data_IF_612111623398
#
_entry.id   IF_612111623398
#
_cell.length_a   1.000
_cell.length_b   1.000
_cell.length_c   1.000
_cell.angle_alpha   90.00
_cell.angle_beta   90.00
_cell.angle_gamma   90.00
#
_symmetry.space_group_name_H-M   'P 1'
#
loop_
_entity.id
_entity.type
_entity.pdbx_description
1 polymer ?
#
# COMPACT_ATOMS: atom_id res chain seq x y z
N UNK A 1 24.17 -1.57 -5.59
CA UNK A 1 22.96 -2.59 -6.26
C UNK A 1 23.03 -3.16 -5.44
N UNK A 2 21.46 -3.90 -5.47
CA UNK A 2 20.95 -4.52 -4.56
C UNK A 2 19.69 -5.90 -4.98
N UNK A 3 20.16 -6.80 -4.68
CA UNK A 3 20.17 -8.05 -5.13
C UNK A 3 18.66 -8.95 -5.05
N UNK A 4 17.87 -9.09 -5.78
CA UNK A 4 16.41 -9.87 -5.58
C UNK A 4 16.94 -11.41 -5.57
N UNK A 5 16.74 -12.03 -3.98
CA UNK A 5 16.65 -13.21 -3.73
C UNK A 5 15.62 -14.06 -2.98
N UNK A 6 14.49 -13.46 -3.49
CA UNK A 6 13.38 -14.54 -4.36
C UNK A 6 12.34 -13.60 -5.26
N UNK A 7 11.53 -14.09 -5.77
CA UNK A 7 10.52 -13.86 -6.35
C UNK A 7 9.53 -14.57 -6.80
N UNK A 8 8.03 -13.66 -6.51
CA UNK A 8 7.12 -14.95 -6.46
C UNK A 8 6.12 -14.14 -7.56
N UNK A 9 5.27 -14.48 -8.04
CA UNK A 9 4.08 -13.86 -8.76
C UNK A 9 3.09 -14.86 -7.89
N UNK A 10 2.30 -13.40 -6.99
CA UNK A 10 0.96 -13.40 -6.75
C UNK A 10 0.07 -13.45 -7.96
N UNK A 11 -0.39 -13.10 -8.75
CA UNK A 11 -1.19 -12.61 -9.73
C UNK A 11 -0.57 -12.53 -10.83
N UNK A 12 -1.31 -12.22 -12.11
CA UNK A 12 -1.02 -11.95 -13.21
C UNK A 12 0.11 -10.82 -13.15
N UNK A 13 -0.69 -9.43 -12.53
CA UNK A 13 -0.54 -8.24 -12.51
C UNK A 13 0.50 -8.02 -11.17
N UNK A 14 0.25 -9.17 -10.52
CA UNK A 14 1.19 -8.60 -9.06
C UNK A 14 2.18 -9.69 -8.18
N UNK A 15 3.18 -8.90 -7.97
CA UNK A 15 4.52 -9.57 -7.40
C UNK A 15 5.11 -8.81 -6.19
N UNK A 16 6.03 -10.44 -5.92
CA UNK A 16 6.39 -10.22 -4.78
C UNK A 16 7.90 -10.33 -5.04
N UNK A 17 8.56 -9.72 -4.06
CA UNK A 17 10.67 -9.76 -4.14
C UNK A 17 10.68 -9.52 -2.75
N UNK A 18 12.05 -10.64 -2.55
CA UNK A 18 12.72 -10.13 -1.70
C UNK A 18 13.78 -9.43 -1.85
N UNK A 19 14.32 -8.64 -1.52
CA UNK A 19 15.51 -7.50 -1.90
C UNK A 19 16.64 -7.82 -0.49
N UNK A 20 17.81 -8.01 -1.37
CA UNK A 20 19.37 -8.08 0.20
C UNK A 20 19.40 -6.56 0.45
N UNK A 21 18.40 -6.18 1.35
CA UNK A 21 18.98 -4.29 1.99
C UNK A 21 19.22 -4.28 3.32
N UNK A 22 20.15 -4.95 3.99
CA UNK A 22 20.73 -5.59 5.29
C UNK A 22 20.21 -4.03 5.82
N UNK A 23 20.84 -2.82 5.52
CA UNK A 23 20.43 -1.85 6.27
C UNK A 23 19.50 -1.18 6.47
N UNK A 24 18.26 -1.30 5.31
CA UNK A 24 17.07 -1.07 5.61
C UNK A 24 16.27 -2.32 6.26
N UNK A 25 16.47 -3.49 6.34
CA UNK A 25 15.87 -4.36 7.04
C UNK A 25 16.12 -4.16 8.39
N UNK A 26 17.16 -4.06 8.94
CA UNK A 26 17.35 -3.61 10.06
C UNK A 26 16.55 -2.38 10.83
N UNK A 27 15.87 -1.55 10.41
CA UNK A 27 15.63 -0.19 10.65
C UNK A 27 14.23 -0.61 10.26
N UNK A 28 13.74 -1.28 9.45
CA UNK A 28 12.09 -0.79 8.55
C UNK A 28 11.14 -1.60 9.96
N UNK A 29 10.20 -0.45 9.98
CA UNK A 29 9.07 -0.63 10.73
C UNK A 29 7.48 -0.88 9.76
N UNK A 30 6.33 -1.58 10.70
CA UNK A 30 5.49 -1.11 9.49
C UNK A 30 4.72 -0.01 8.92
N UNK A 31 4.05 0.20 8.10
CA UNK A 31 3.81 1.24 7.53
C UNK A 31 4.85 2.54 6.40
N UNK A 32 5.83 2.03 6.55
CA UNK A 32 7.09 3.00 6.54
C UNK A 32 7.04 1.77 4.83
N UNK A 33 7.70 2.92 3.64
CA UNK A 33 8.49 2.58 2.39
C UNK A 33 9.67 2.82 1.91
N UNK A 34 9.99 2.09 0.53
CA UNK A 34 11.25 2.68 0.09
C UNK A 34 10.87 3.08 -0.89
N UNK A 35 11.82 4.21 -1.45
CA UNK A 35 12.45 4.02 -2.95
C UNK A 35 13.35 3.48 -3.44
N UNK A 36 12.80 3.25 -4.87
CA UNK A 36 13.57 1.99 -6.09
C UNK A 36 13.58 2.86 -7.11
N UNK A 37 15.12 2.42 -7.51
CA UNK A 37 15.28 2.77 -9.36
C UNK A 37 15.86 1.47 -9.41
N UNK A 38 15.38 0.89 -10.74
CA UNK A 38 15.82 -0.58 -11.30
C UNK A 38 16.91 -0.46 -11.95
N UNK A 39 17.24 0.62 -12.88
CA UNK A 39 18.44 0.93 -13.51
C UNK A 39 18.91 2.08 -13.15
N UNK A 40 19.56 2.42 -14.12
CA UNK A 40 20.42 3.88 -14.40
C UNK A 40 19.60 5.35 -14.74
N UNK A 41 18.79 4.67 -15.67
CA UNK A 41 17.80 5.37 -16.90
C UNK A 41 16.42 5.22 -15.90
N UNK A 42 16.42 4.32 -14.87
CA UNK A 42 15.18 4.09 -14.57
C UNK A 42 14.30 5.30 -13.48
N UNK A 43 12.95 5.62 -13.87
CA UNK A 43 12.08 6.45 -12.26
C UNK A 43 12.12 5.51 -11.16
N UNK A 44 12.78 6.84 -10.57
CA UNK A 44 12.14 6.63 -8.77
C UNK A 44 10.56 6.30 -8.15
N UNK A 45 10.21 4.81 -8.04
CA UNK A 45 9.36 5.08 -7.66
C UNK A 45 8.94 4.28 -5.73
N UNK A 46 7.72 5.27 -5.58
CA UNK A 46 8.04 4.61 -3.73
C UNK A 46 7.40 2.87 -4.01
N UNK A 47 7.99 2.35 -3.13
CA UNK A 47 7.24 0.69 -2.79
C UNK A 47 7.07 0.70 -0.90
N UNK A 48 6.21 0.22 -0.66
CA UNK A 48 5.85 -0.49 0.61
C UNK A 48 6.86 -1.26 1.20
N UNK A 49 7.05 -1.15 2.71
CA UNK A 49 8.12 -2.72 2.93
C UNK A 49 6.83 -3.49 3.53
N UNK A 50 6.87 -4.30 2.61
CA UNK A 50 5.84 -5.82 2.71
C UNK A 50 6.06 -6.69 3.66
N UNK A 51 7.33 -6.48 4.37
CA UNK A 51 7.67 -7.37 5.50
C UNK A 51 9.51 -7.46 5.40
N UNK A 52 10.06 -7.31 6.69
CA UNK A 52 11.26 -7.39 6.73
C UNK A 52 11.90 -8.68 7.15
N UNK A 53 12.91 -9.07 7.25
CA UNK A 53 13.86 -9.93 7.70
C UNK A 53 15.23 -9.44 7.95
N UNK A 54 15.53 -9.33 9.41
CA UNK A 54 16.55 -9.13 9.82
C UNK A 54 17.76 -9.78 10.04
N UNK A 55 17.76 -11.23 9.95
CA UNK A 55 18.84 -12.19 10.29
C UNK A 55 19.11 -12.08 8.70
N UNK A 56 18.31 -12.80 7.76
CA UNK A 56 18.45 -12.77 6.37
C UNK A 56 18.87 -11.36 5.58
N UNK A 57 18.71 -10.12 6.77
CA UNK A 57 18.99 -8.95 5.79
C UNK A 57 18.01 -8.30 4.59
N UNK A 58 17.17 -8.91 4.86
CA UNK A 58 16.23 -9.09 3.43
C UNK A 58 14.93 -8.02 3.69
N UNK A 59 14.19 -7.25 2.69
CA UNK A 59 13.16 -6.44 2.53
C UNK A 59 12.22 -6.97 1.62
N UNK A 60 11.25 -7.41 1.98
CA UNK A 60 9.34 -7.87 1.41
C UNK A 60 9.11 -6.72 0.38
N UNK A 61 9.21 -6.93 -0.92
CA UNK A 61 8.42 -5.40 -1.20
C UNK A 61 7.00 -6.01 -2.16
N UNK A 62 5.81 -5.90 -2.65
CA UNK A 62 4.32 -6.68 -3.24
C UNK A 62 4.22 -4.99 -4.15
N UNK A 63 4.17 -5.34 -5.06
CA UNK A 63 3.68 -4.27 -6.20
C UNK A 63 2.97 -4.88 -7.43
N UNK A 64 1.90 -3.74 -7.80
CA UNK A 64 1.12 -4.42 -8.97
C UNK A 64 1.94 -3.40 -10.29
N UNK A 65 1.92 -4.29 -10.88
CA UNK A 65 2.27 -3.83 -12.54
C UNK A 65 1.13 -3.06 -13.34
N UNK A 66 1.38 -1.88 -12.97
CA UNK A 66 0.89 -0.75 -14.01
C UNK A 66 1.08 0.39 -15.02
N UNK A 67 2.66 0.18 -14.65
CA UNK A 67 3.06 1.56 -15.74
C UNK A 67 4.56 0.70 -15.90
N UNK A 68 5.50 1.67 -16.76
CA UNK A 68 6.49 1.17 -17.47
C UNK A 68 7.53 1.14 -16.07
N UNK A 69 7.83 1.31 -15.43
CA UNK A 69 9.18 1.00 -14.45
C UNK A 69 8.52 -0.25 -13.72
N UNK A 70 7.56 -0.27 -13.23
CA UNK A 70 6.68 -2.02 -12.48
C UNK A 70 7.08 -3.21 -13.16
N UNK A 71 6.87 -2.71 -14.66
CA UNK A 71 6.87 -3.97 -15.91
C UNK A 71 8.56 -4.09 -16.11
N UNK A 72 9.22 -3.14 -15.79
CA UNK A 72 10.86 -3.46 -15.88
C UNK A 72 11.14 -4.05 -14.51
N UNK A 73 10.43 -3.64 -13.55
CA UNK A 73 10.83 -4.11 -12.32
C UNK A 73 10.60 -5.62 -11.82
N UNK A 74 9.47 -6.06 -12.55
CA UNK A 74 8.60 -7.77 -12.73
C UNK A 74 9.65 -8.15 -13.79
N UNK A 75 10.01 -7.94 -14.97
CA UNK A 75 11.19 -8.50 -15.90
C UNK A 75 12.67 -8.90 -15.05
N UNK A 76 12.91 -8.38 -14.21
CA UNK A 76 13.93 -8.97 -13.29
C UNK A 76 14.11 -10.23 -12.59
N UNK A 77 15.00 -11.20 -12.67
CA UNK A 77 14.54 -12.28 -12.15
C UNK A 77 15.72 -12.37 -10.71
N UNK A 78 15.35 -13.74 -10.09
CA UNK A 78 16.43 -13.86 -9.12
C UNK A 78 17.53 -13.86 -9.51
N UNK A 79 18.38 -13.47 -8.37
CA UNK A 79 20.03 -13.18 -8.59
C UNK A 79 20.13 -12.06 -9.19
N UNK A 80 19.77 -11.48 -10.22
CA UNK A 80 19.68 -9.96 -10.33
C UNK A 80 19.80 -9.06 -9.66
N UNK A 81 20.08 -7.66 -9.83
CA UNK A 81 20.24 -6.27 -9.42
C UNK A 81 19.19 -5.38 -9.52
N UNK A 82 18.83 -4.54 -8.48
CA UNK A 82 18.16 -2.93 -8.87
C UNK A 82 19.26 -2.02 -9.03
N UNK A 83 19.20 -0.92 -8.75
CA UNK A 83 20.16 0.25 -8.69
C UNK A 83 20.67 0.70 -7.48
N UNK A 84 19.04 1.31 -7.04
CA UNK A 84 18.96 2.18 -6.18
C UNK A 84 17.75 1.35 -5.17
N UNK A 85 18.11 1.69 -3.46
CA UNK A 85 16.99 1.08 -3.08
C UNK A 85 17.18 1.20 -1.28
N UNK A 86 16.42 2.96 -1.31
CA UNK A 86 16.57 4.20 -0.15
C UNK A 86 15.84 3.83 1.00
N UNK A 87 15.85 3.55 2.10
CA UNK A 87 14.88 3.61 3.45
C UNK A 87 15.20 2.86 4.22
N UNK A 88 14.72 2.35 5.15
CA UNK A 88 13.17 2.86 5.69
C UNK A 88 12.79 4.39 5.67
N UNK A 89 11.77 5.21 4.61
CA UNK A 89 11.42 6.45 4.89
C UNK A 89 9.88 6.16 5.38
N UNK A 90 9.83 7.39 5.59
CA UNK A 90 7.85 7.77 6.04
C UNK A 90 7.92 7.74 7.76
N UNK A 91 7.04 7.79 8.22
CA UNK A 91 6.80 7.42 9.45
C UNK A 91 5.97 6.34 9.72
N UNK A 92 6.75 5.44 10.77
CA UNK A 92 6.19 4.33 11.05
C UNK A 92 5.01 4.46 11.51
N UNK A 93 3.54 3.54 11.19
CA UNK A 93 2.06 3.36 11.90
C UNK A 93 2.63 3.77 13.11
N UNK A 94 1.65 4.15 13.61
CA UNK A 94 1.25 4.10 15.77
C UNK A 94 0.45 3.16 16.05
N UNK A 95 0.82 2.46 16.44
CA UNK A 95 0.09 0.60 16.63
C UNK A 95 -0.06 0.61 18.40
N UNK A 96 0.76 1.39 18.92
CA UNK A 96 1.15 1.25 20.66
C UNK A 96 -0.25 1.72 21.04
N UNK A 97 -0.49 0.37 22.43
CA UNK A 97 -1.88 1.14 23.46
C UNK A 97 -3.13 0.69 22.51
N UNK A 98 -3.15 0.44 21.10
CA UNK A 98 -3.93 -0.16 20.83
C UNK A 98 -4.92 -1.47 21.15
N UNK A 99 -6.22 -2.00 20.86
CA UNK A 99 -6.92 -3.19 21.95
C UNK A 99 -7.60 -3.94 20.63
N UNK A 100 -8.27 -3.23 19.93
CA UNK A 100 -9.18 -3.57 19.07
C UNK A 100 -9.32 -2.55 17.56
N UNK A 101 -8.77 -3.47 16.79
CA UNK A 101 -8.14 -2.63 15.65
C UNK A 101 -8.84 -3.30 14.01
N UNK A 102 -9.57 -2.45 13.16
CA UNK A 102 -10.05 -3.04 12.30
C UNK A 102 -9.36 -2.31 11.16
N UNK A 103 -8.85 -3.33 10.39
CA UNK A 103 -7.74 -2.71 9.16
C UNK A 103 -8.98 -3.03 7.54
N UNK A 104 -8.61 -2.40 6.85
CA UNK A 104 -9.29 -2.84 5.67
C UNK A 104 -8.33 -2.34 4.64
N UNK A 105 -8.01 -3.34 3.75
CA UNK A 105 -7.46 -3.24 2.41
C UNK A 105 -7.98 -3.30 1.07
N UNK A 106 -7.85 -2.67 0.24
CA UNK A 106 -7.95 -2.40 -1.16
C UNK A 106 -7.04 -2.91 -2.44
N UNK A 107 -7.17 -4.09 -2.71
CA UNK A 107 -6.63 -4.88 -4.23
C UNK A 107 -5.12 -5.04 -3.37
N UNK A 108 -3.80 -4.30 -4.38
CA UNK A 108 -2.31 -4.21 -3.93
C UNK A 108 -2.10 -3.65 -2.52
N UNK A 109 -3.20 -2.67 -2.25
CA UNK A 109 -3.52 -2.36 -0.35
C UNK A 109 -3.07 -2.92 0.30
N UNK A 110 -3.77 -4.70 0.87
CA UNK A 110 -3.69 -5.47 1.09
C UNK A 110 -2.31 -5.87 1.64
N UNK A 111 -1.07 -5.88 0.71
CA UNK A 111 0.28 -5.85 0.68
C UNK A 111 0.97 -4.54 1.70
N UNK A 112 0.31 -3.89 1.86
CA UNK A 112 0.31 -2.34 2.70
C UNK A 112 -0.17 -2.73 3.92
N UNK A 113 -1.31 -3.47 4.27
CA UNK A 113 -1.84 -3.44 5.21
C UNK A 113 -1.62 -5.01 6.07
N UNK A 114 -1.17 -5.62 5.36
CA UNK A 114 -0.26 -7.16 5.96
C UNK A 114 0.27 -6.81 7.26
N UNK A 115 1.15 -5.68 7.05
CA UNK A 115 2.67 -5.83 8.02
C UNK A 115 2.05 -5.46 9.22
N UNK A 116 0.90 -4.51 9.27
CA UNK A 116 0.34 -3.87 10.35
C UNK A 116 -0.47 -5.03 11.19
N UNK A 117 -0.84 -5.32 10.11
CA UNK A 117 -2.52 -6.80 10.71
C UNK A 117 -1.47 -7.36 11.52
N UNK A 118 -0.01 -8.03 10.99
CA UNK A 118 0.69 -9.19 11.69
C UNK A 118 1.92 -8.32 13.03
N UNK A 119 2.11 -6.90 13.10
CA UNK A 119 2.41 -6.39 14.00
C UNK A 119 1.54 -6.24 15.38
N UNK A 120 0.24 -5.65 15.34
CA UNK A 120 -0.89 -5.13 15.80
C UNK A 120 -0.96 -6.81 16.32
N UNK A 121 -1.00 -8.00 15.84
CA UNK A 121 -1.43 -8.88 16.07
C UNK A 121 -0.10 -9.91 17.22
N UNK A 122 1.30 -9.31 16.89
CA UNK A 122 1.88 -9.98 17.96
C UNK A 122 1.99 -9.05 18.60
N UNK A 123 1.70 -7.81 18.56
CA UNK A 123 1.37 -7.08 19.91
C UNK A 123 0.08 -7.42 21.02
N UNK A 124 -0.69 -8.19 20.85
CA UNK A 124 -2.15 -9.00 21.10
C UNK A 124 -2.91 -7.98 21.27
N UNK A 125 -3.12 -6.96 20.10
CA UNK A 125 -4.27 -6.67 19.64
C UNK A 125 -5.20 -7.68 19.11
N UNK A 126 -6.96 -7.47 19.18
CA UNK A 126 -7.52 -8.07 18.75
C UNK A 126 -8.26 -7.38 17.18
N UNK A 127 -7.62 -8.29 15.75
CA UNK A 127 -7.38 -7.58 14.85
C UNK A 127 -8.27 -8.16 13.92
N UNK A 128 -10.00 -6.90 13.57
CA UNK A 128 -10.48 -7.36 12.47
C UNK A 128 -9.94 -6.74 11.36
N UNK A 129 -9.80 -8.22 9.72
CA UNK A 129 -9.37 -7.50 8.73
C UNK A 129 -10.26 -7.64 7.93
N UNK A 130 -10.91 -6.26 6.59
CA UNK A 130 -11.41 -6.59 5.50
C UNK A 130 -11.01 -6.43 4.20
N UNK A 131 -10.22 -7.41 3.73
CA UNK A 131 -9.56 -7.36 2.91
C UNK A 131 -10.55 -7.16 1.22
N UNK A 132 -10.50 -6.54 -0.02
CA UNK A 132 -11.50 -6.30 -1.21
C UNK A 132 -10.91 -6.28 -2.41
N UNK A 133 -11.52 -6.91 -2.86
CA UNK A 133 -11.05 -7.16 -4.65
C UNK A 133 -12.43 -6.90 -5.14
N UNK A 134 -11.75 -6.52 -6.84
CA UNK A 134 -12.93 -6.75 -8.04
C UNK A 134 -13.12 -7.96 -7.83
N UNK A 135 -12.25 -9.19 -7.74
CA UNK A 135 -12.55 -10.74 -8.52
C UNK A 135 -11.70 -11.71 -7.79
N UNK A 136 -11.58 -12.51 -7.87
CA UNK A 136 -11.30 -13.96 -7.39
C UNK A 136 -9.81 -13.69 -7.65
N UNK A 137 -9.72 -14.00 -9.03
CA UNK A 137 -8.25 -13.94 -9.60
C UNK A 137 -7.62 -12.73 -8.94
N UNK A 138 -7.95 -11.82 -8.38
CA UNK A 138 -6.55 -10.79 -8.21
C UNK A 138 -6.57 -10.75 -6.83
N UNK A 139 -6.87 -12.02 -5.98
CA UNK A 139 -6.94 -11.94 -4.10
C UNK A 139 -5.27 -12.09 -4.02
N UNK A 140 -4.81 -11.78 -3.00
CA UNK A 140 -3.85 -11.99 -2.70
C UNK A 140 -3.73 -12.20 -1.26
N UNK A 141 -2.80 -12.95 -0.28
CA UNK A 141 -2.65 -12.53 1.01
C UNK A 141 -3.56 -13.34 2.21
N UNK A 142 -4.75 -13.92 1.53
CA UNK A 142 -5.66 -14.45 1.89
C UNK A 142 -5.32 -15.65 3.73
N UNK A 143 -4.46 -15.97 3.46
CA UNK A 143 -3.98 -16.87 4.53
C UNK A 143 -2.72 -16.29 5.39
N UNK A 144 -2.64 -15.48 4.53
CA UNK A 144 -1.39 -14.38 5.67
C UNK A 144 -2.73 -13.63 6.13
N UNK A 145 -3.40 -13.09 6.27
CA UNK A 145 -4.31 -12.29 6.61
C UNK A 145 -5.17 -13.29 7.66
N UNK A 146 -5.76 -14.34 7.44
CA UNK A 146 -6.10 -14.93 8.23
C UNK A 146 -5.24 -15.52 9.72
N UNK A 147 -4.36 -15.49 9.59
CA UNK A 147 -3.24 -16.09 10.23
C UNK A 147 -2.97 -14.62 11.59
N UNK A 148 -2.84 -13.79 10.85
CA UNK A 148 -2.80 -12.09 11.38
C UNK A 148 -4.13 -11.63 11.83
N UNK A 149 -5.37 -12.34 12.13
CA UNK A 149 -6.63 -11.67 12.29
C UNK A 149 -7.64 -12.70 13.34
N UNK A 150 -8.27 -11.93 14.03
CA UNK A 150 -9.21 -12.49 14.96
C UNK A 150 -10.33 -12.97 14.10
N UNK A 151 -10.57 -11.86 13.15
CA UNK A 151 -11.70 -11.79 12.01
C UNK A 151 -11.23 -11.41 10.42
N UNK A 152 -11.55 -12.52 9.53
CA UNK A 152 -11.24 -12.15 8.22
C UNK A 152 -12.20 -12.23 7.56
N UNK A 153 -12.72 -10.58 6.66
CA UNK A 153 -14.06 -10.99 5.73
C UNK A 153 -13.35 -10.43 4.63
N UNK A 154 -13.32 -11.82 3.73
CA UNK A 154 -12.64 -11.05 2.15
C UNK A 154 -14.28 -10.56 1.31
N UNK A 155 -13.63 -9.74 0.87
CA UNK A 155 -15.00 -8.95 -0.36
C UNK A 155 -14.69 -9.17 -1.74
N UNK A 156 -15.28 -9.46 -2.74
CA UNK A 156 -15.30 -9.41 -4.38
C UNK A 156 -16.17 -8.87 -4.76
N UNK A 157 -16.19 -7.48 -5.78
CA UNK A 157 -17.25 -6.56 -6.16
C UNK A 157 -18.23 -7.13 -7.03
N UNK A 158 -17.95 -8.51 -7.39
CA UNK A 158 -18.37 -9.40 -8.58
C UNK A 158 -19.03 -10.29 -7.64
N UNK A 159 -19.09 -10.72 -6.42
CA UNK A 159 -19.30 -11.91 -5.77
C UNK A 159 -18.57 -13.24 -5.95
N UNK A 160 -17.49 -12.80 -6.82
CA UNK A 160 -16.83 -14.55 -7.77
C UNK A 160 -16.24 -14.94 -6.17
N UNK A 161 -16.04 -14.78 -5.44
CA UNK A 161 -15.17 -15.23 -4.25
C UNK A 161 -16.27 -14.02 -2.42
N UNK A 162 -15.67 -15.02 -1.76
CA UNK A 162 -16.30 -14.97 0.06
C UNK A 162 -17.53 -13.90 -0.27
N UNK A 163 -17.57 -12.79 0.18
CA UNK A 163 -18.87 -11.52 0.27
C UNK A 163 -18.49 -10.85 -0.70
N UNK A 164 -20.03 -10.57 -1.31
CA UNK A 164 -20.15 -9.54 -2.81
C UNK A 164 -20.45 -8.44 -2.07
N UNK A 165 -20.09 -7.30 -2.80
CA UNK A 165 -19.90 -5.80 -2.66
C UNK A 165 -18.52 -5.62 -2.08
N UNK A 166 -18.89 -4.07 -1.88
CA UNK A 166 -17.68 -3.58 -0.98
C UNK A 166 -17.04 -3.39 0.44
N UNK A 167 -16.14 -3.13 0.72
CA UNK A 167 -15.20 -3.09 2.31
C UNK A 167 -16.20 -2.88 3.25
N UNK A 168 -17.18 -1.47 2.42
CA UNK A 168 -17.88 -0.54 3.37
C UNK A 168 -18.51 -1.00 4.12
N UNK A 169 -19.16 -2.38 3.59
CA UNK A 169 -20.70 -3.34 3.66
C UNK A 169 -20.13 -4.04 5.24
N UNK A 170 -19.40 -4.80 5.16
CA UNK A 170 -19.00 -5.10 6.48
C UNK A 170 -18.58 -4.44 7.40
N UNK A 171 -17.68 -3.55 7.25
CA UNK A 171 -17.94 -2.65 8.46
C UNK A 171 -19.08 -1.97 8.45
N UNK A 172 -20.13 -1.54 7.80
CA UNK A 172 -21.16 -0.26 8.11
C UNK A 172 -22.44 -1.37 9.07
N UNK A 173 -22.53 -2.91 8.64
CA UNK A 173 -22.92 -3.95 9.52
C UNK A 173 -22.29 -4.10 11.05
N UNK A 174 -20.98 -4.17 11.06
CA UNK A 174 -20.59 -4.76 12.12
C UNK A 174 -20.82 -3.27 13.38
N UNK A 175 -20.36 -2.08 12.37
CA UNK A 175 -20.60 -0.67 13.55
C UNK A 175 -22.46 -0.42 14.03
N UNK A 176 -23.33 -1.03 13.23
CA UNK A 176 -23.96 -0.80 13.48
C UNK A 176 -24.90 -1.89 14.23
N UNK A 177 -24.22 -3.02 14.23
CA UNK A 177 -24.57 -4.01 15.74
C UNK A 177 -23.92 -3.58 16.88
N UNK A 178 -23.32 -2.55 16.83
CA UNK A 178 -22.46 -1.99 18.21
C UNK A 178 -21.16 -2.55 17.93
N UNK A 179 -20.64 -3.42 17.04
CA UNK A 179 -18.78 -3.11 17.34
C UNK A 179 -18.24 -1.60 17.57
N UNK A 180 -17.50 -1.53 18.53
CA UNK A 180 -16.33 -0.74 18.77
C UNK A 180 -14.50 -0.88 18.35
N UNK A 181 -14.12 0.28 17.33
CA UNK A 181 -12.54 -0.28 17.43
C UNK A 181 -11.58 1.08 18.05
N UNK A 182 -10.39 0.61 18.62
CA UNK A 182 -10.01 2.06 19.42
C UNK A 182 -9.54 2.59 17.52
N UNK A 183 -9.23 2.11 16.37
CA UNK A 183 -8.85 2.88 15.34
C UNK A 183 -9.16 1.56 14.37
N UNK A 184 -9.67 2.77 13.33
CA UNK A 184 -9.66 2.26 11.68
C UNK A 184 -8.85 2.52 10.58
N UNK A 185 -7.89 1.37 10.22
CA UNK A 185 -6.86 1.88 9.31
C UNK A 185 -6.67 1.64 7.99
N UNK A 186 -6.95 2.19 6.66
CA UNK A 186 -7.57 1.83 5.48
C UNK A 186 -6.49 2.13 4.78
N UNK A 187 -5.71 1.34 3.42
CA UNK A 187 -4.97 1.20 2.84
C UNK A 187 -5.61 0.74 1.79
N UNK A 188 -5.65 1.43 0.32
CA UNK A 188 -6.19 0.81 -1.02
C UNK A 188 -6.54 2.07 -1.88
N UNK A 189 -7.08 1.86 -2.79
CA UNK A 189 -7.79 3.45 -3.79
C UNK A 189 -8.19 4.66 -3.17
N UNK A 190 -7.32 5.31 -3.46
CA UNK A 190 -8.33 7.03 -3.12
C UNK A 190 -9.95 6.81 -2.52
N UNK A 191 -10.63 6.20 -3.81
CA UNK A 191 -12.37 6.40 -3.75
C UNK A 191 -12.85 5.28 -2.24
N UNK A 192 -11.88 4.14 -1.96
CA UNK A 192 -11.97 3.63 -1.24
C UNK A 192 -11.95 3.87 -0.32
N UNK A 193 -10.33 4.93 0.28
CA UNK A 193 -10.27 5.25 1.49
C UNK A 193 -11.20 6.10 1.73
N UNK A 194 -11.74 6.97 0.84
CA UNK A 194 -13.01 8.10 1.16
C UNK A 194 -14.19 7.41 1.80
N UNK A 195 -14.12 6.24 1.10
CA UNK A 195 -16.02 5.91 1.52
C UNK A 195 -15.44 5.02 3.07
N UNK A 196 -14.44 4.91 2.95
CA UNK A 196 -14.73 4.21 4.37
C UNK A 196 -14.37 5.14 5.63
N UNK A 197 -13.97 6.25 5.63
CA UNK A 197 -14.06 7.42 6.52
C UNK A 197 -14.80 7.83 6.48
N UNK A 198 -15.94 7.75 5.21
CA UNK A 198 -17.25 8.53 5.72
C UNK A 198 -18.14 7.85 6.42
N UNK A 199 -17.82 6.07 6.58
CA UNK A 199 -18.78 5.28 7.07
C UNK A 199 -18.42 5.09 8.65
N UNK A 200 -16.53 5.28 8.50
CA UNK A 200 -16.93 5.83 10.52
C UNK A 200 -17.11 6.73 11.29
N UNK A 201 -16.96 7.75 10.29
CA UNK A 201 -17.17 9.40 10.67
C UNK A 201 -18.61 9.59 11.90
N UNK A 202 -20.08 9.11 11.55
CA UNK A 202 -21.04 8.84 12.22
C UNK A 202 -21.08 8.22 13.59
N UNK A 203 -20.00 7.74 13.82
CA UNK A 203 -19.05 6.41 15.19
C UNK A 203 -18.15 7.28 15.87
N UNK A 204 -17.73 8.04 15.16
CA UNK A 204 -16.44 8.98 16.06
C UNK A 204 -14.96 7.76 16.20
N UNK A 205 -15.35 7.35 15.61
CA UNK A 205 -13.84 6.31 15.27
C UNK A 205 -12.83 6.60 15.15
N UNK A 206 -11.29 7.13 15.12
CA UNK A 206 -10.33 7.03 14.61
C UNK A 206 -9.80 6.46 13.40
N UNK A 207 -9.75 7.36 12.17
CA UNK A 207 -9.38 6.71 11.01
C UNK A 207 -8.25 7.12 10.66
N UNK A 208 -7.76 6.22 10.72
CA UNK A 208 -5.87 6.39 9.44
C UNK A 208 -5.93 5.71 8.05
N UNK A 209 -5.72 6.52 7.07
CA UNK A 209 -5.22 6.54 5.91
C UNK A 209 -4.14 6.73 5.52
N UNK A 210 -3.93 5.63 4.80
CA UNK A 210 -2.43 5.24 4.08
C UNK A 210 -2.52 5.87 2.49
N UNK A 211 -1.81 7.09 2.27
CA UNK A 211 -1.56 7.93 1.39
C UNK A 211 -0.51 7.42 0.65
N UNK A 212 -0.66 7.07 -0.67
CA UNK A 212 0.62 6.99 -1.95
C UNK A 212 0.22 8.12 -3.19
N UNK A 213 0.64 9.63 -2.86
CA UNK A 213 0.99 10.28 -3.60
C UNK A 213 2.06 10.17 -4.48
N UNK A 214 2.38 10.80 -5.87
CA UNK A 214 3.83 10.52 -6.52
C UNK A 214 5.23 10.80 -5.65
N UNK A 215 6.18 10.51 -5.29
CA UNK A 215 7.30 10.32 -4.82
C UNK A 215 8.56 10.16 -5.25
N UNK A 216 9.44 11.30 -5.45
CA UNK A 216 10.65 11.24 -6.26
C UNK A 216 11.92 11.08 -5.31
N UNK A 217 12.03 12.09 -4.27
CA UNK A 217 13.07 11.91 -3.57
C UNK A 217 12.87 11.21 -2.11
N UNK A 218 11.82 11.13 -1.70
CA UNK A 218 11.40 10.56 -0.28
C UNK A 218 11.82 11.49 1.19
N UNK A 219 11.86 13.07 1.11
CA UNK A 219 13.22 13.63 1.93
C UNK A 219 12.41 14.91 2.26
N UNK A 220 11.59 14.74 1.31
CA UNK A 220 10.52 16.68 1.39
C UNK A 220 10.72 17.61 0.76
N UNK A 221 12.24 17.34 0.14
CA UNK A 221 12.42 18.38 -0.42
C UNK A 221 12.38 18.83 -1.93
N UNK A 222 11.21 17.77 -2.86
CA UNK A 222 10.99 18.17 -4.22
C UNK A 222 9.22 18.31 -4.33
N UNK A 223 8.66 18.55 -2.76
CA UNK A 223 7.23 18.68 -2.79
C UNK A 223 6.39 18.20 -4.22
N UNK A 224 6.42 16.96 -4.32
CA UNK A 224 5.89 15.47 -5.47
C UNK A 224 4.67 15.36 -4.42
N UNK A 225 5.08 14.94 -3.50
CA UNK A 225 3.45 13.85 -2.70
C UNK A 225 3.08 14.82 -1.71
N UNK A 226 3.27 16.04 -2.18
CA UNK A 226 2.24 17.16 -1.19
C UNK A 226 0.40 16.97 -1.33
N UNK A 227 -0.07 16.65 -0.41
CA UNK A 227 -1.16 16.32 -0.05
C UNK A 227 -1.81 17.71 0.98
N UNK A 228 -3.29 18.04 0.91
CA UNK A 228 -3.60 18.80 2.00
C UNK A 228 -4.32 18.20 2.76
N UNK A 229 -4.54 19.38 4.06
CA UNK A 229 -5.28 18.38 5.22
C UNK A 229 -6.22 19.98 5.65
N UNK A 230 -7.30 19.38 6.48
CA UNK A 230 -8.06 20.31 6.14
C UNK A 230 -7.87 20.06 8.32
N UNK A 231 -7.83 21.09 9.12
CA UNK A 231 -7.53 21.40 9.97
C UNK A 231 -8.13 22.58 10.60
N UNK A 232 -8.81 22.09 11.44
CA UNK A 232 -9.99 23.53 12.20
C UNK A 232 -10.28 24.48 11.36
N UNK A 233 -10.85 23.96 10.32
CA UNK A 233 -10.98 24.60 9.07
C UNK A 233 -10.23 25.28 8.00
N UNK A 234 -9.00 25.11 8.20
CA UNK A 234 -8.04 25.59 7.55
C UNK A 234 -7.33 24.70 6.64
N UNK A 235 -6.49 25.14 5.32
CA UNK A 235 -5.67 24.20 4.64
C UNK A 235 -4.92 24.10 4.78
N UNK A 236 -4.08 23.06 5.61
CA UNK A 236 -2.48 22.54 5.47
C UNK A 236 -1.79 21.55 4.70
N UNK A 237 -1.15 22.14 3.84
CA UNK A 237 -0.31 21.16 3.17
C UNK A 237 0.66 20.53 4.26
N UNK A 238 1.11 19.16 3.65
CA UNK A 238 1.93 18.37 4.50
C UNK A 238 2.62 17.47 3.26
N UNK A 239 3.39 16.50 3.18
CA UNK A 239 4.32 15.64 2.31
C UNK A 239 3.97 14.74 3.21
N UNK A 240 3.96 13.44 2.05
CA UNK A 240 3.27 11.77 2.52
C UNK A 240 4.76 11.52 3.18
N UNK A 241 5.88 11.56 2.03
CA UNK A 241 6.86 11.27 2.35
C UNK A 241 7.87 11.54 3.60
N UNK A 242 7.74 12.48 4.65
CA UNK A 242 8.03 13.21 6.01
C UNK A 242 7.13 13.22 6.62
N UNK A 243 5.57 14.04 6.58
CA UNK A 243 4.74 14.04 7.53
C UNK A 243 3.90 12.66 7.59
N UNK A 244 3.72 11.71 6.84
CA UNK A 244 3.00 10.67 6.61
C UNK A 244 3.89 9.08 6.28
N UNK A 245 3.51 8.40 5.82
CA UNK A 245 2.16 7.78 4.93
C UNK A 245 1.23 7.99 5.51
N UNK A 246 0.85 7.83 6.34
CA UNK A 246 -0.29 7.74 7.08
C UNK A 246 -0.87 9.42 8.11
N UNK A 247 -1.84 9.08 7.40
CA UNK A 247 -2.88 10.38 8.24
C UNK A 247 -3.92 10.61 8.58
N UNK A 248 -4.99 11.82 9.41
CA UNK A 248 -6.30 11.48 9.90
C UNK A 248 -7.04 11.53 8.58
N UNK A 249 -7.92 10.44 8.11
CA UNK A 249 -8.54 10.49 6.99
C UNK A 249 -9.83 11.24 7.33
N UNK A 250 -9.83 11.74 8.22
CA UNK A 250 -11.07 13.00 8.62
C UNK A 250 -10.60 14.03 8.08
N UNK A 251 -9.53 14.23 7.67
CA UNK A 251 -8.71 15.47 7.67
C UNK A 251 -8.22 15.56 6.08
N UNK A 252 -7.86 14.47 5.50
CA UNK A 252 -7.49 14.45 4.37
C UNK A 252 -8.47 14.99 3.21
N UNK A 253 -8.39 16.18 2.83
CA UNK A 253 -8.74 16.56 1.25
C UNK A 253 -8.59 15.17 -0.13
N UNK A 254 -9.58 14.32 0.10
CA UNK A 254 -9.12 13.28 -1.10
C UNK A 254 -10.13 13.81 -2.46
N UNK A 255 -10.87 15.10 -2.91
CA UNK A 255 -11.01 15.62 -4.19
C UNK A 255 -9.82 15.72 -4.20
N UNK A 256 -9.04 16.88 -3.92
CA UNK A 256 -7.72 17.46 -3.96
C UNK A 256 -6.92 15.94 -4.57
N UNK A 257 -6.61 15.36 -3.52
CA UNK A 257 -5.37 14.28 -3.81
C UNK A 257 -6.01 13.25 -5.09
N UNK A 258 -7.12 13.07 -5.83
CA UNK A 258 -7.59 12.32 -6.70
C UNK A 258 -7.85 12.90 -7.73
N UNK A 259 -7.62 14.18 -8.11
CA UNK A 259 -7.52 15.39 -8.70
C UNK A 259 -6.12 15.13 -8.99
N UNK A 260 -5.37 15.39 -7.94
CA UNK A 260 -3.76 15.29 -8.53
C UNK A 260 -3.01 13.99 -8.81
N UNK A 261 -3.65 12.96 -8.30
CA UNK A 261 -3.18 11.68 -9.33
C UNK A 261 -3.72 11.05 -10.34
N UNK A 262 -4.74 12.12 -10.99
CA UNK A 262 -4.65 12.03 -12.39
C UNK A 262 -4.23 12.98 -13.23
N UNK A 263 -3.37 13.69 -12.69
CA UNK A 263 -2.54 14.57 -13.46
C UNK A 263 -1.93 14.43 -14.74
N UNK A 264 -1.04 13.03 -14.49
CA UNK A 264 -0.30 12.28 -15.16
C UNK A 264 -0.64 11.18 -15.91
N UNK A 265 -1.81 11.15 -16.23
CA UNK A 265 -2.10 9.22 -17.26
C UNK A 265 -2.19 9.63 -18.64
N UNK A 266 -2.19 10.27 -19.34
CA UNK A 266 -2.06 10.18 -20.68
C UNK A 266 -0.31 9.85 -20.66
N UNK A 267 0.76 11.01 -19.96
CA UNK A 267 1.54 10.93 -20.27
C UNK A 267 2.46 9.37 -20.02
N UNK A 268 1.79 8.87 -18.91
CA UNK A 268 2.01 7.24 -18.36
C UNK A 268 1.69 6.42 -18.88
N UNK A 269 0.48 6.61 -19.56
CA UNK A 269 -0.21 5.47 -20.79
C UNK A 269 0.48 5.92 -21.57
N UNK A 270 0.92 6.76 -22.22
CA UNK A 270 2.59 7.07 -23.48
C UNK A 270 3.47 6.17 -22.93
N UNK A 271 3.91 6.62 -21.71
CA UNK A 271 5.43 6.05 -21.65
C UNK A 271 5.23 4.48 -21.64
N UNK A 272 3.94 3.66 -21.05
CA UNK A 272 3.56 2.28 -21.02
C UNK A 272 3.75 1.65 -22.50
N UNK A 273 2.90 2.11 -23.14
CA UNK A 273 3.01 1.89 -24.66
C UNK A 273 3.85 1.82 -25.62
N UNK A 274 4.58 2.99 -24.92
CA UNK A 274 6.00 2.94 -25.97
C UNK A 274 6.64 1.97 -25.35
N UNK A 275 6.76 1.39 -24.21
CA UNK A 275 7.35 0.73 -23.39
C UNK A 275 7.14 -0.79 -23.99
N UNK A 276 5.72 -1.26 -23.89
CA UNK A 276 5.19 -2.26 -24.26
C UNK A 276 6.04 -2.99 -26.43
N UNK A 277 5.64 -1.15 -27.08
CA UNK A 277 6.12 -1.85 -28.17
C UNK A 277 7.71 -2.26 -28.32
N UNK A 278 8.43 -1.35 -27.58
CA UNK A 278 10.06 -1.86 -27.46
C UNK A 278 10.31 -3.57 -26.86
N UNK A 279 9.63 -3.97 -26.14
CA UNK A 279 10.02 -5.31 -25.83
C UNK A 279 9.30 -6.35 -27.20
N UNK A 280 8.02 -5.86 -28.04
CA UNK A 280 7.69 -6.74 -29.09
C UNK A 280 8.61 -6.96 -30.25
N UNK A 281 9.40 -5.90 -30.21
CA UNK A 281 10.27 -5.91 -31.58
C UNK A 281 11.78 -7.03 -31.01
N UNK A 282 11.80 -6.91 -29.68
CA UNK A 282 12.79 -7.91 -29.00
C UNK A 282 12.40 -9.09 -29.32
N UNK A 283 11.48 -9.62 -29.51
CA UNK A 283 10.93 -11.19 -29.27
C UNK A 283 10.91 -11.74 -30.64
N UNK A 284 11.04 -10.62 -31.94
CA UNK A 284 11.01 -10.92 -33.22
C UNK A 284 12.51 -11.25 -33.35
N UNK A 285 13.34 -11.04 -32.91
CA UNK A 285 15.01 -10.76 -33.13
C UNK A 285 15.62 -11.81 -32.23
#
# INVERSE_FOLDING_TARGET
MYRIVKKKSLTDSVTEMHIEAPRVAARALPGQFIILRVDEQGERIPLTVAGYDRERGTVRIIFHVVGATTRKLQEKREGESICDFVGPLGKPTEIEGLRRVCIIGGGVGCAIALPLAEALHEAGCEVTSIIGFREKKLLILEDEFRAASAHLTVMTDDGSYGRAGNVCLPLSEMLADGERFDKIITIGPLVMMKFVVKTAEPYGIPCTVSMNPIMIDGTGMCGGCRLTLVQDGKRVTKFACVDGPDFDGYAVDFDEAMMRGGMYREEERHAYEATCNLFRHREEN
#
